data_IF_968268283209
#
_entry.id   IF_968268283209
#
_cell.length_a   1.000
_cell.length_b   1.000
_cell.length_c   1.000
_cell.angle_alpha   90.00
_cell.angle_beta   90.00
_cell.angle_gamma   90.00
#
_symmetry.space_group_name_H-M   'P 1'
#
loop_
_entity.id
_entity.type
_entity.pdbx_description
1 polymer ?
#
# COMPACT_ATOMS: atom_id res chain seq x y z
N UNK A 1 -11.98 -22.93 -23.24
CA UNK A 1 -13.13 -24.31 -22.42
C UNK A 1 -13.83 -23.85 -23.11
N UNK A 2 -14.51 -24.33 -24.28
CA UNK A 2 -16.13 -24.61 -24.44
C UNK A 2 -16.42 -25.30 -25.71
N UNK A 3 -16.41 -26.60 -25.43
CA UNK A 3 -17.27 -27.02 -26.49
C UNK A 3 -18.53 -27.06 -26.81
N UNK A 4 -18.48 -26.09 -27.73
CA UNK A 4 -19.48 -26.06 -28.37
C UNK A 4 -20.61 -27.96 -29.24
N UNK A 5 -21.54 -27.70 -28.17
CA UNK A 5 -21.93 -29.53 -28.13
C UNK A 5 -23.31 -28.82 -28.92
N UNK A 6 -22.64 -29.31 -30.50
CA UNK A 6 -24.16 -30.05 -30.89
C UNK A 6 -25.30 -30.37 -30.73
N UNK A 7 -26.37 -29.91 -30.61
CA UNK A 7 -27.87 -30.81 -30.01
C UNK A 7 -27.82 -31.24 -30.69
N UNK A 8 -27.42 -32.89 -29.55
CA UNK A 8 -27.82 -34.42 -29.85
C UNK A 8 -29.03 -34.86 -29.86
N UNK A 9 -29.85 -34.69 -31.14
CA UNK A 9 -31.13 -34.83 -31.46
C UNK A 9 -31.38 -36.70 -31.24
N UNK A 10 -31.61 -37.43 -30.34
CA UNK A 10 -32.52 -38.41 -30.59
C UNK A 10 -33.81 -38.82 -31.74
N UNK A 11 -33.55 -40.46 -31.85
CA UNK A 11 -33.91 -40.61 -32.87
C UNK A 11 -36.01 -41.07 -32.33
N UNK A 12 -36.73 -40.70 -33.39
CA UNK A 12 -38.17 -40.69 -32.65
C UNK A 12 -38.56 -42.27 -31.54
N UNK A 13 -38.12 -43.14 -32.26
CA UNK A 13 -38.18 -44.39 -31.19
C UNK A 13 -37.57 -44.71 -29.79
N UNK A 14 -36.46 -43.96 -30.34
CA UNK A 14 -35.63 -43.55 -28.63
C UNK A 14 -36.62 -42.76 -28.14
N UNK A 15 -36.84 -41.24 -28.26
CA UNK A 15 -37.46 -40.52 -27.37
C UNK A 15 -38.77 -41.16 -26.87
N UNK A 16 -39.31 -41.83 -27.68
CA UNK A 16 -40.41 -42.35 -27.38
C UNK A 16 -40.20 -43.36 -26.26
N UNK A 17 -39.75 -44.51 -25.68
CA UNK A 17 -38.94 -45.63 -24.88
C UNK A 17 -38.43 -44.78 -23.89
N UNK A 18 -37.95 -43.47 -23.92
CA UNK A 18 -37.40 -42.59 -22.81
C UNK A 18 -38.50 -42.13 -22.15
N UNK A 19 -39.34 -41.15 -23.21
CA UNK A 19 -40.95 -40.46 -22.03
C UNK A 19 -41.44 -41.59 -21.60
N UNK A 20 -41.63 -42.65 -21.81
CA UNK A 20 -42.08 -43.90 -21.21
C UNK A 20 -41.18 -44.09 -19.87
N UNK A 21 -40.26 -44.56 -19.76
CA UNK A 21 -39.05 -44.37 -18.75
C UNK A 21 -39.18 -43.06 -17.89
N UNK A 22 -39.22 -42.08 -18.28
CA UNK A 22 -39.45 -40.47 -17.06
C UNK A 22 -41.43 -40.48 -16.80
N UNK A 23 -42.23 -40.96 -17.81
CA UNK A 23 -43.78 -41.29 -17.14
C UNK A 23 -43.24 -42.43 -15.69
N UNK A 24 -42.54 -43.66 -15.93
CA UNK A 24 -42.75 -44.53 -14.96
C UNK A 24 -41.93 -44.26 -13.60
N UNK A 25 -40.68 -43.08 -13.50
CA UNK A 25 -40.03 -42.41 -12.81
C UNK A 25 -40.73 -41.25 -12.06
N UNK A 26 -41.81 -40.86 -12.94
CA UNK A 26 -43.52 -40.12 -11.77
C UNK A 26 -43.00 -38.47 -12.41
N UNK A 27 -42.56 -38.42 -13.45
CA UNK A 27 -41.92 -36.89 -14.63
C UNK A 27 -43.79 -37.14 -15.26
N UNK A 28 -44.26 -35.71 -15.63
CA UNK A 28 -45.54 -35.46 -16.03
C UNK A 28 -44.96 -34.96 -17.01
N UNK A 29 -45.93 -35.55 -18.34
CA UNK A 29 -46.05 -34.95 -19.83
C UNK A 29 -46.72 -33.18 -20.15
N UNK A 30 -45.97 -32.58 -20.27
CA UNK A 30 -46.97 -31.56 -20.61
C UNK A 30 -47.20 -31.40 -22.04
N UNK A 31 -48.47 -30.76 -22.03
CA UNK A 31 -48.98 -29.84 -23.37
C UNK A 31 -48.12 -29.13 -24.10
N UNK A 32 -47.13 -28.38 -23.83
CA UNK A 32 -46.42 -27.99 -24.19
C UNK A 32 -45.45 -28.46 -25.21
N UNK A 33 -45.09 -28.76 -26.60
CA UNK A 33 -43.62 -28.89 -27.10
C UNK A 33 -42.69 -28.39 -27.22
N UNK A 34 -41.24 -28.71 -27.26
CA UNK A 34 -40.25 -28.07 -27.88
C UNK A 34 -40.06 -27.17 -28.31
N UNK A 35 -39.54 -26.19 -28.07
CA UNK A 35 -39.66 -24.85 -28.87
C UNK A 35 -38.21 -25.16 -29.85
N UNK A 36 -37.32 -26.02 -29.88
CA UNK A 36 -36.27 -26.46 -30.66
C UNK A 36 -37.03 -26.71 -32.71
N UNK A 37 -36.36 -26.33 -33.44
CA UNK A 37 -36.66 -26.72 -34.73
C UNK A 37 -36.56 -27.79 -35.13
N UNK A 38 -37.73 -28.65 -36.28
CA UNK A 38 -37.41 -29.86 -36.11
C UNK A 38 -38.00 -30.97 -34.94
N UNK A 39 -38.02 -30.57 -33.73
CA UNK A 39 -38.04 -31.28 -32.52
C UNK A 39 -39.53 -31.88 -32.08
N UNK A 40 -40.48 -30.82 -31.82
CA UNK A 40 -41.69 -31.00 -31.44
C UNK A 40 -42.41 -32.23 -30.07
N UNK A 41 -41.40 -32.16 -29.58
CA UNK A 41 -41.61 -33.38 -28.59
C UNK A 41 -42.01 -32.58 -27.52
N UNK A 42 -42.99 -33.59 -26.59
CA UNK A 42 -44.01 -33.00 -25.66
C UNK A 42 -42.81 -32.66 -25.00
N UNK A 43 -42.70 -31.58 -23.79
CA UNK A 43 -42.10 -31.58 -22.54
C UNK A 43 -42.05 -32.26 -20.87
N UNK A 44 -40.91 -32.97 -20.56
CA UNK A 44 -41.61 -33.17 -19.34
C UNK A 44 -41.12 -32.71 -18.15
N UNK A 45 -41.96 -32.48 -17.32
CA UNK A 45 -42.06 -31.86 -15.79
C UNK A 45 -41.44 -32.74 -14.72
N UNK A 46 -40.15 -32.82 -14.00
CA UNK A 46 -39.81 -33.12 -13.11
C UNK A 46 -40.53 -33.43 -11.95
N UNK A 47 -40.64 -33.43 -10.40
CA UNK A 47 -41.24 -33.27 -9.38
C UNK A 47 -40.50 -31.91 -8.69
N UNK A 48 -39.47 -31.16 -9.20
CA UNK A 48 -39.07 -29.90 -8.99
C UNK A 48 -39.52 -28.79 -10.02
N UNK A 49 -40.49 -28.93 -10.80
CA UNK A 49 -41.27 -27.94 -11.66
C UNK A 49 -40.08 -27.94 -12.94
N UNK A 50 -38.89 -28.54 -13.18
CA UNK A 50 -38.36 -28.18 -14.00
C UNK A 50 -38.86 -28.85 -15.40
N UNK A 51 -38.84 -28.56 -16.54
CA UNK A 51 -39.46 -28.85 -17.46
C UNK A 51 -38.02 -29.36 -18.65
N UNK A 52 -37.95 -30.81 -19.18
CA UNK A 52 -37.07 -31.41 -20.03
C UNK A 52 -37.60 -31.46 -21.30
N UNK A 53 -37.11 -31.67 -22.24
CA UNK A 53 -37.33 -32.41 -23.41
C UNK A 53 -36.33 -33.68 -23.70
N UNK A 54 -36.65 -34.98 -23.96
CA UNK A 54 -36.53 -36.32 -23.79
C UNK A 54 -35.25 -36.25 -25.23
N UNK A 55 -36.01 -35.84 -26.36
CA UNK A 55 -35.14 -36.11 -27.49
C UNK A 55 -34.29 -34.64 -27.80
N UNK A 56 -34.08 -34.29 -27.21
CA UNK A 56 -32.78 -32.89 -27.39
C UNK A 56 -31.81 -33.37 -26.04
N UNK A 57 -32.39 -33.88 -25.11
CA UNK A 57 -31.63 -33.76 -23.73
C UNK A 57 -31.32 -32.91 -23.31
N UNK A 58 -32.13 -31.62 -22.82
CA UNK A 58 -32.21 -30.79 -22.35
C UNK A 58 -32.98 -29.96 -22.20
N UNK A 59 -32.85 -29.29 -20.61
CA UNK A 59 -33.70 -28.72 -19.75
C UNK A 59 -34.31 -27.15 -20.70
N UNK A 60 -35.43 -27.00 -20.88
CA UNK A 60 -36.28 -25.78 -21.54
C UNK A 60 -36.86 -25.23 -20.33
N UNK A 61 -35.96 -23.67 -20.18
CA UNK A 61 -36.78 -22.72 -18.99
C UNK A 61 -37.77 -21.98 -19.70
N UNK A 62 -38.59 -21.14 -19.14
CA UNK A 62 -39.78 -20.37 -19.54
C UNK A 62 -38.34 -18.79 -19.95
N UNK A 63 -39.19 -18.03 -20.46
CA UNK A 63 -38.32 -16.54 -20.62
C UNK A 63 -37.90 -15.87 -19.27
N UNK A 64 -39.40 -15.72 -18.57
CA UNK A 64 -39.58 -15.43 -17.00
C UNK A 64 -38.02 -16.12 -16.07
N UNK A 65 -38.10 -17.43 -16.43
CA UNK A 65 -36.67 -18.14 -15.69
C UNK A 65 -35.49 -17.77 -16.41
N UNK A 66 -35.47 -18.14 -17.16
CA UNK A 66 -33.89 -17.62 -17.71
C UNK A 66 -33.63 -16.06 -17.35
N UNK A 67 -34.72 -15.15 -17.38
CA UNK A 67 -34.07 -13.97 -16.80
C UNK A 67 -33.94 -13.50 -15.53
N UNK A 68 -35.04 -14.56 -14.55
CA UNK A 68 -34.04 -14.37 -13.08
C UNK A 68 -32.99 -15.44 -12.82
N UNK A 69 -32.66 -16.27 -13.70
CA UNK A 69 -31.52 -16.90 -13.30
C UNK A 69 -30.24 -16.01 -14.21
N UNK A 70 -30.58 -15.46 -15.12
CA UNK A 70 -29.53 -14.09 -15.60
C UNK A 70 -29.15 -12.86 -14.33
N UNK A 71 -30.66 -12.89 -13.94
CA UNK A 71 -30.38 -11.79 -12.76
C UNK A 71 -29.64 -12.36 -11.45
N UNK A 72 -29.76 -13.05 -11.10
CA UNK A 72 -29.06 -14.19 -10.47
C UNK A 72 -27.87 -14.26 -10.36
N UNK A 73 -27.52 -14.93 -11.44
CA UNK A 73 -25.34 -15.07 -11.69
C UNK A 73 -25.38 -13.81 -11.38
N UNK A 74 -25.96 -12.36 -12.77
CA UNK A 74 -25.12 -11.47 -12.62
C UNK A 74 -25.29 -10.90 -11.06
N UNK A 75 -25.94 -10.88 -10.15
CA UNK A 75 -26.18 -10.53 -8.55
C UNK A 75 -24.89 -11.36 -7.80
N UNK A 76 -24.62 -12.63 -8.07
CA UNK A 76 -23.83 -13.24 -7.56
C UNK A 76 -22.11 -13.25 -7.95
N UNK A 77 -22.17 -13.10 -9.30
CA UNK A 77 -20.83 -12.17 -10.03
C UNK A 77 -20.71 -10.96 -9.25
N UNK A 78 -21.50 -10.14 -9.35
CA UNK A 78 -21.46 -8.42 -9.21
C UNK A 78 -20.72 -8.60 -7.56
N UNK A 79 -21.48 -9.68 -6.29
CA UNK A 79 -21.33 -10.13 -4.81
C UNK A 79 -20.13 -10.77 -4.69
N UNK A 80 -19.21 -11.40 -5.62
CA UNK A 80 -18.06 -12.37 -5.86
C UNK A 80 -16.80 -10.93 -6.30
N UNK A 81 -17.25 -10.08 -7.04
CA UNK A 81 -16.18 -8.92 -7.45
C UNK A 81 -16.46 -8.41 -6.19
N UNK A 82 -17.23 -7.85 -6.18
CA UNK A 82 -16.99 -6.68 -4.75
C UNK A 82 -16.12 -7.44 -3.36
N UNK A 83 -16.31 -8.58 -3.23
CA UNK A 83 -15.74 -9.31 -1.94
C UNK A 83 -14.30 -9.07 -2.39
N UNK A 84 -14.03 -9.69 -3.82
CA UNK A 84 -12.89 -9.87 -4.03
C UNK A 84 -12.31 -8.39 -3.97
N UNK A 85 -12.67 -7.66 -4.48
CA UNK A 85 -12.07 -5.92 -4.15
C UNK A 85 -12.04 -5.62 -2.60
N UNK A 86 -12.65 -5.54 -1.92
CA UNK A 86 -12.70 -5.74 -0.08
C UNK A 86 -11.52 -5.94 0.51
N UNK A 87 -11.32 -7.28 0.01
CA UNK A 87 -10.16 -8.41 -0.16
C UNK A 87 -8.64 -7.70 -0.30
N UNK A 88 -8.71 -7.15 -2.04
CA UNK A 88 -7.77 -6.54 -2.71
C UNK A 88 -7.39 -5.56 -1.43
N UNK A 89 -8.05 -4.66 -1.48
CA UNK A 89 -8.28 -3.50 -0.12
C UNK A 89 -7.77 -3.63 1.28
N UNK A 90 -7.99 -4.89 1.86
CA UNK A 90 -7.69 -5.33 2.90
C UNK A 90 -5.90 -5.64 2.94
N UNK A 91 -5.95 -6.29 2.00
CA UNK A 91 -4.21 -6.77 1.58
C UNK A 91 -3.32 -5.33 1.39
N UNK A 92 -3.89 -4.49 0.54
CA UNK A 92 -2.73 -3.22 0.37
C UNK A 92 -3.11 -2.09 1.56
N UNK A 93 -4.05 -2.54 2.60
CA UNK A 93 -3.41 -1.66 3.98
C UNK A 93 -2.83 -2.06 4.72
N UNK A 94 -2.92 -3.24 5.10
CA UNK A 94 -1.92 -4.44 5.95
C UNK A 94 -0.53 -3.99 4.95
N UNK A 95 -0.72 -4.18 3.86
CA UNK A 95 1.13 -4.19 3.50
C UNK A 95 1.42 -3.01 3.48
N UNK A 96 0.61 -1.76 3.75
CA UNK A 96 0.87 -0.61 3.67
C UNK A 96 1.44 -0.38 5.25
N UNK A 97 0.35 -0.87 6.87
CA UNK A 97 1.09 -0.98 7.99
C UNK A 97 2.03 -1.23 8.36
N UNK A 98 2.45 -2.53 7.59
CA UNK A 98 3.60 -3.25 7.37
C UNK A 98 4.77 -2.33 7.07
N UNK A 99 4.74 -1.16 6.27
CA UNK A 99 5.81 -0.86 5.65
C UNK A 99 6.03 0.29 6.34
N UNK A 100 4.94 1.20 6.97
CA UNK A 100 5.11 2.06 8.03
C UNK A 100 5.64 1.91 8.99
N UNK A 101 5.62 0.40 9.75
CA UNK A 101 6.03 0.06 11.45
C UNK A 101 7.41 -0.30 10.93
N UNK A 102 7.64 -0.78 9.88
CA UNK A 102 9.02 -1.25 9.62
C UNK A 102 10.24 0.36 9.47
N UNK A 103 9.30 1.17 8.73
CA UNK A 103 10.30 2.23 9.18
C UNK A 103 9.90 3.45 10.10
N UNK A 104 9.28 3.03 11.27
CA UNK A 104 9.33 3.51 12.04
C UNK A 104 10.50 3.02 13.47
N UNK A 105 10.28 1.39 12.98
CA UNK A 105 11.05 0.56 13.54
C UNK A 105 12.53 0.83 12.78
N UNK A 106 13.29 1.13 12.10
CA UNK A 106 14.57 1.54 11.66
C UNK A 106 14.66 3.05 11.64
N UNK A 107 13.99 3.81 11.58
CA UNK A 107 14.47 5.05 12.52
C UNK A 107 14.70 5.18 14.01
N UNK A 108 13.67 4.44 14.50
CA UNK A 108 14.34 4.67 16.45
C UNK A 108 15.27 3.87 16.32
N UNK A 109 15.90 2.45 15.46
CA UNK A 109 16.98 1.80 15.48
C UNK A 109 17.97 3.01 14.82
N UNK A 110 18.05 3.52 14.30
CA UNK A 110 19.09 4.96 13.96
C UNK A 110 19.16 6.10 15.28
N UNK A 111 18.17 5.98 15.78
CA UNK A 111 18.42 6.91 16.90
C UNK A 111 18.85 6.00 18.06
N UNK A 112 18.21 5.04 18.47
CA UNK A 112 19.51 4.01 19.57
C UNK A 112 20.66 4.15 19.17
N UNK A 113 21.40 3.99 18.13
CA UNK A 113 22.69 3.99 17.23
C UNK A 113 23.62 4.65 17.80
N UNK A 114 22.54 6.33 17.55
CA UNK A 114 23.65 7.24 17.53
C UNK A 114 23.28 7.70 19.18
N UNK A 115 22.05 7.44 19.83
CA UNK A 115 22.47 7.49 21.36
C UNK A 115 23.64 6.91 21.93
N UNK A 116 23.98 5.40 21.73
CA UNK A 116 24.96 4.48 22.06
C UNK A 116 26.19 5.16 21.66
N UNK A 117 26.30 5.45 19.95
CA UNK A 117 27.65 6.16 19.83
C UNK A 117 28.12 7.25 21.20
N UNK A 118 27.30 8.39 20.88
CA UNK A 118 27.26 9.31 22.21
C UNK A 118 27.59 9.27 23.48
N UNK A 119 27.22 7.92 23.74
CA UNK A 119 27.24 7.23 25.23
C UNK A 119 29.06 6.45 25.14
N UNK A 120 29.20 6.25 24.14
CA UNK A 120 30.79 5.21 23.80
C UNK A 120 31.27 6.13 23.60
N UNK A 121 31.28 7.24 23.08
CA UNK A 121 32.45 8.38 23.18
C UNK A 121 32.09 9.15 24.59
N UNK A 122 31.46 9.69 24.85
CA UNK A 122 31.47 9.83 26.60
C UNK A 122 32.00 8.91 27.47
N UNK A 123 31.88 7.60 27.60
CA UNK A 123 32.89 6.92 28.54
C UNK A 123 34.24 6.51 27.87
N UNK A 124 34.65 6.85 26.58
CA UNK A 124 35.79 6.83 25.97
C UNK A 124 36.74 8.03 26.71
N UNK A 125 36.03 9.52 26.39
CA UNK A 125 36.32 10.47 26.74
C UNK A 125 36.54 10.98 28.38
N UNK A 126 35.88 9.99 29.16
CA UNK A 126 35.99 9.40 30.58
C UNK A 126 37.09 8.83 31.30
N UNK A 127 37.38 7.46 30.20
CA UNK A 127 38.37 7.18 30.44
C UNK A 127 39.94 7.65 30.12
N UNK A 128 39.53 8.11 28.70
CA UNK A 128 41.07 9.33 28.50
C UNK A 128 41.17 10.32 29.44
N UNK A 129 40.29 11.07 29.96
CA UNK A 129 40.55 11.89 31.20
C UNK A 129 41.10 11.41 32.41
N UNK A 130 40.48 10.49 32.71
CA UNK A 130 41.08 9.20 33.95
C UNK A 130 42.44 9.13 33.61
N UNK A 131 42.84 8.55 32.47
CA UNK A 131 44.56 8.36 31.93
C UNK A 131 45.05 9.28 31.98
N UNK A 132 44.85 10.54 31.61
CA UNK A 132 45.39 11.61 31.26
C UNK A 132 45.52 12.51 33.04
N UNK A 133 44.40 11.82 34.03
CA UNK A 133 44.91 12.77 34.98
C UNK A 133 45.74 11.86 35.95
N UNK A 134 46.23 10.63 35.74
CA UNK A 134 47.32 9.71 36.33
C UNK A 134 48.56 9.93 35.30
N UNK A 135 48.70 11.04 34.41
CA UNK A 135 49.95 11.78 33.63
C UNK A 135 49.94 12.61 34.16
N UNK A 136 49.71 13.61 35.05
CA UNK A 136 49.33 15.40 34.79
C UNK A 136 50.09 15.39 36.64
N UNK A 137 50.89 14.73 37.11
CA UNK A 137 51.53 14.75 38.08
C UNK A 137 53.06 14.98 37.43
N UNK A 138 53.41 14.45 35.97
CA UNK A 138 54.93 15.16 35.81
C UNK A 138 54.64 15.77 34.48
N UNK A 139 55.39 17.28 34.86
CA UNK A 139 55.87 18.20 33.76
C UNK A 139 54.86 19.45 33.98
N UNK A 140 54.63 20.23 34.49
CA UNK A 140 54.82 21.48 34.32
C UNK A 140 55.93 22.13 33.28
N UNK A 141 55.62 22.88 32.12
CA UNK A 141 56.02 24.03 31.55
C UNK A 141 55.98 23.93 30.24
N UNK A 142 55.87 25.33 30.01
CA UNK A 142 56.13 26.72 29.20
C UNK A 142 55.21 27.36 28.63
N UNK A 143 54.58 28.57 28.98
CA UNK A 143 53.92 29.74 28.32
C UNK A 143 54.91 30.31 26.71
N UNK A 144 53.84 29.95 25.73
CA UNK A 144 54.05 31.11 24.60
C UNK A 144 52.81 30.90 23.93
N UNK A 145 51.87 29.89 24.00
CA UNK A 145 50.58 29.70 22.58
C UNK A 145 48.99 30.10 23.48
N UNK A 146 49.14 31.38 24.23
CA UNK A 146 47.84 31.51 25.03
C UNK A 146 47.27 32.72 24.03
N UNK A 147 48.01 33.68 23.07
CA UNK A 147 47.47 34.22 22.52
C UNK A 147 46.47 33.68 21.12
N UNK A 148 46.96 32.92 20.45
CA UNK A 148 46.65 32.40 18.77
C UNK A 148 45.62 31.40 19.70
N UNK A 149 45.59 30.66 20.74
CA UNK A 149 44.42 29.70 20.88
C UNK A 149 43.42 30.65 21.39
N UNK A 150 43.52 31.92 21.98
CA UNK A 150 42.59 32.64 22.07
C UNK A 150 41.58 33.53 21.26
N UNK A 151 43.09 33.80 20.33
CA UNK A 151 42.22 34.40 18.94
C UNK A 151 41.26 33.59 18.23
N UNK A 152 42.20 32.02 18.69
CA UNK A 152 41.01 31.06 17.37
C UNK A 152 40.25 30.86 18.02
N UNK A 153 39.64 30.58 19.23
CA UNK A 153 38.43 30.45 20.33
C UNK A 153 37.52 31.59 19.97
N UNK A 154 37.78 32.75 20.20
CA UNK A 154 36.84 33.92 20.02
C UNK A 154 36.98 34.01 17.91
N UNK A 155 37.32 33.66 17.07
CA UNK A 155 37.17 32.95 15.54
C UNK A 155 35.83 32.44 15.56
N UNK A 156 35.92 31.57 16.49
CA UNK A 156 35.07 29.91 16.34
C UNK A 156 33.90 30.38 17.10
N UNK A 157 33.96 30.80 18.23
CA UNK A 157 32.56 31.46 18.99
C UNK A 157 31.85 32.38 18.17
N UNK A 158 32.24 33.18 17.58
CA UNK A 158 32.08 34.42 16.36
C UNK A 158 31.22 33.63 15.19
N UNK A 159 32.13 32.46 15.04
CA UNK A 159 30.92 31.92 13.78
C UNK A 159 29.96 30.68 14.26
N UNK A 160 30.18 30.64 15.08
CA UNK A 160 28.91 29.79 15.81
C UNK A 160 27.45 30.77 15.92
N UNK A 161 27.69 31.91 16.27
CA UNK A 161 27.11 32.78 17.07
C UNK A 161 26.10 33.78 15.64
N UNK A 162 27.34 33.73 14.29
CA UNK A 162 26.46 34.02 13.07
C UNK A 162 25.77 32.88 12.20
N UNK A 163 26.03 31.88 12.40
CA UNK A 163 25.40 30.73 11.90
C UNK A 163 24.06 30.64 12.84
N UNK A 164 24.05 30.90 14.15
CA UNK A 164 22.92 30.86 14.79
C UNK A 164 21.73 31.74 14.24
N UNK A 165 22.31 33.04 14.15
CA UNK A 165 21.75 34.60 13.83
C UNK A 165 21.14 34.00 12.73
N UNK A 166 21.81 33.56 11.76
CA UNK A 166 21.55 33.70 10.14
C UNK A 166 20.08 32.54 10.09
N UNK A 167 19.96 31.41 10.84
CA UNK A 167 18.76 30.21 11.48
C UNK A 167 18.08 30.80 11.80
N UNK A 168 17.79 31.89 12.90
CA UNK A 168 16.79 32.54 13.43
C UNK A 168 16.20 33.75 12.59
N UNK A 169 16.94 34.12 11.88
CA UNK A 169 16.64 34.99 10.90
C UNK A 169 15.71 34.34 9.50
N UNK A 170 16.31 33.29 9.59
CA UNK A 170 15.58 32.31 8.24
C UNK A 170 14.25 31.63 8.79
N UNK A 171 14.30 31.01 10.10
CA UNK A 171 13.03 30.82 10.89
C UNK A 171 12.10 31.33 10.86
N UNK A 172 12.88 33.12 11.47
CA UNK A 172 11.53 34.21 11.65
C UNK A 172 10.70 34.60 10.07
N UNK A 173 11.40 33.79 9.24
CA UNK A 173 10.59 34.82 7.89
C UNK A 173 9.28 33.38 7.47
N UNK A 174 8.32 34.29 7.18
CA UNK A 174 6.67 33.78 7.06
C UNK A 174 6.96 33.16 5.36
N UNK A 175 6.24 32.66 5.05
CA UNK A 175 5.84 32.71 3.41
C UNK A 175 4.28 33.37 3.01
N UNK A 176 3.77 34.28 3.82
CA UNK A 176 3.50 35.41 3.60
C UNK A 176 4.05 36.83 4.00
N UNK A 177 5.39 36.88 4.29
CA UNK A 177 5.83 38.37 4.31
C UNK A 177 6.10 38.66 2.82
N UNK A 178 5.50 40.06 3.39
CA UNK A 178 5.88 41.03 2.03
C UNK A 178 7.56 40.71 1.43
N UNK A 179 7.46 40.87 0.23
CA UNK A 179 8.60 40.86 -1.10
C UNK A 179 9.94 41.89 -0.55
N UNK A 180 9.40 42.95 -0.09
CA UNK A 180 10.53 43.94 0.47
C UNK A 180 11.16 43.13 1.56
N UNK A 181 10.48 42.71 2.23
CA UNK A 181 11.18 41.93 3.53
C UNK A 181 12.29 40.54 3.18
N UNK A 182 11.57 39.79 2.25
CA UNK A 182 12.59 38.39 1.95
C UNK A 182 13.68 38.83 0.97
N UNK A 183 13.49 39.85 0.12
CA UNK A 183 14.95 40.78 -0.13
C UNK A 183 15.76 41.54 0.62
N UNK A 184 15.41 41.96 1.81
CA UNK A 184 15.98 42.15 3.07
C UNK A 184 16.82 41.41 3.41
N UNK A 185 16.14 40.40 4.17
CA UNK A 185 16.85 39.31 4.79
C UNK A 185 17.69 38.72 3.60
N UNK A 186 17.30 37.94 2.53
CA UNK A 186 18.47 37.79 1.49
C UNK A 186 19.40 38.25 1.15
N UNK A 187 19.38 39.52 1.30
CA UNK A 187 20.47 40.61 1.54
C UNK A 187 21.68 40.45 2.86
N UNK A 188 20.70 40.46 4.00
CA UNK A 188 21.66 40.71 4.86
C UNK A 188 22.11 39.13 5.38
N UNK A 189 21.37 37.80 4.64
CA UNK A 189 22.47 36.43 4.96
C UNK A 189 23.57 36.47 4.20
N UNK A 190 23.46 37.83 2.74
CA UNK A 190 24.96 37.51 2.24
C UNK A 190 26.05 38.14 2.73
N UNK A 191 25.80 39.09 3.15
CA UNK A 191 26.33 39.74 3.60
C UNK A 191 27.48 39.11 4.81
N UNK A 192 26.54 38.85 5.89
CA UNK A 192 26.86 37.85 6.96
C UNK A 192 27.88 36.51 6.22
N UNK A 193 27.38 36.20 4.96
CA UNK A 193 28.05 34.83 4.22
C UNK A 193 29.52 35.26 4.15
N UNK A 194 29.50 36.52 3.43
CA UNK A 194 30.72 36.92 3.28
C UNK A 194 31.74 37.42 4.02
N UNK A 195 31.20 37.65 5.47
CA UNK A 195 31.53 38.24 6.47
C UNK A 195 32.63 37.17 7.04
N UNK A 196 31.71 35.89 7.16
CA UNK A 196 32.15 34.56 7.50
C UNK A 196 33.14 33.97 6.50
N UNK A 197 33.38 34.90 5.35
CA UNK A 197 34.41 34.15 4.74
C UNK A 197 36.02 34.68 4.97
N UNK A 198 35.46 36.40 5.40
CA UNK A 198 37.00 36.59 5.75
C UNK A 198 37.77 36.63 7.44
N UNK A 199 36.46 35.82 8.01
CA UNK A 199 37.05 35.25 9.12
C UNK A 199 37.70 33.59 8.65
N UNK A 200 37.43 32.96 7.58
CA UNK A 200 38.22 31.76 7.81
C UNK A 200 39.73 31.89 6.97
N UNK A 201 40.17 33.30 6.75
CA UNK A 201 41.72 33.23 6.10
C UNK A 201 42.12 33.95 7.62
#
# INVERSE_FOLDING_TARGET
MDASTAPVKRSRNEASKLLGEKMLQGWTMLGASCPVEDCYTPLMRNKQGKMFCVRCDQFVVTEEEAKRQAEQEAEELAAAEKEKAEADARYEEERARRIEQQFRLEEQAKQAREMQDLEQAKTQRSKAAQVSAKRKIDSAASTSLDSDVEVNAIRRQTLAALYQKIGVLTDSLSPNDHSERLISVAKAVREIAEAAQLLKH
#
